data_IF_622864160683
#
_entry.id   IF_622864160683
#
_cell.length_a   1.000
_cell.length_b   1.000
_cell.length_c   1.000
_cell.angle_alpha   90.00
_cell.angle_beta   90.00
_cell.angle_gamma   90.00
#
_symmetry.space_group_name_H-M   'P 1'
#
loop_
_entity.id
_entity.type
_entity.pdbx_description
1 polymer ?
#
# COMPACT_ATOMS: atom_id res chain seq x y z
N UNK A 1 -12.68 -17.80 14.66
CA UNK A 1 -13.55 -18.36 14.38
C UNK A 1 -14.53 -17.65 13.57
N UNK A 2 -15.35 -17.52 12.45
CA UNK A 2 -15.80 -16.99 11.61
C UNK A 2 -16.92 -17.78 11.44
N UNK A 3 -18.39 -17.44 11.64
CA UNK A 3 -19.77 -18.32 10.93
C UNK A 3 -20.64 -17.79 9.93
N UNK A 4 -20.17 -18.56 8.71
CA UNK A 4 -21.26 -17.63 7.56
C UNK A 4 -22.21 -19.02 6.75
N UNK A 5 -23.38 -18.86 7.46
CA UNK A 5 -24.70 -19.90 6.54
C UNK A 5 -24.90 -20.81 7.29
N UNK A 6 -24.32 -20.85 8.65
CA UNK A 6 -24.35 -22.26 9.75
C UNK A 6 -22.86 -23.45 9.31
N UNK A 7 -22.05 -22.78 8.12
CA UNK A 7 -20.57 -22.91 8.01
C UNK A 7 -19.98 -22.69 9.23
N UNK A 8 -18.69 -23.51 9.54
CA UNK A 8 -17.78 -22.45 10.28
C UNK A 8 -16.58 -22.76 9.91
N UNK A 9 -15.59 -21.43 9.72
CA UNK A 9 -14.33 -21.01 9.28
C UNK A 9 -13.53 -20.84 10.42
N UNK A 10 -12.36 -21.43 10.22
CA UNK A 10 -11.05 -21.17 10.94
C UNK A 10 -10.27 -20.30 10.73
N UNK A 11 -9.83 -19.70 11.24
CA UNK A 11 -8.55 -19.01 11.31
C UNK A 11 -7.33 -19.74 10.57
N UNK A 12 -6.89 -19.03 9.71
CA UNK A 12 -5.48 -19.59 8.84
C UNK A 12 -5.21 -18.40 8.66
N UNK A 13 -3.63 -18.54 9.05
CA UNK A 13 -2.77 -17.55 8.87
C UNK A 13 -1.42 -17.99 8.09
N UNK A 14 -0.97 -17.43 7.13
CA UNK A 14 -0.48 -17.58 5.76
C UNK A 14 1.31 -18.09 6.28
N UNK A 15 2.17 -18.96 5.74
CA UNK A 15 3.34 -19.41 6.32
C UNK A 15 4.28 -18.29 6.15
N UNK A 16 4.59 -17.06 5.28
CA UNK A 16 5.49 -16.67 4.87
C UNK A 16 4.29 -15.09 4.58
N UNK A 17 5.53 -13.81 4.17
CA UNK A 17 4.98 -12.28 3.75
C UNK A 17 4.67 -12.55 2.12
N UNK A 18 5.38 -13.64 2.13
CA UNK A 18 5.29 -13.45 0.21
C UNK A 18 4.05 -14.07 -0.17
N UNK A 19 4.16 -15.52 0.88
CA UNK A 19 2.49 -16.08 0.50
C UNK A 19 1.04 -14.80 0.79
N UNK A 20 1.42 -14.09 2.11
CA UNK A 20 0.41 -12.79 2.42
C UNK A 20 0.34 -11.69 1.39
N UNK A 21 1.45 -11.18 0.53
CA UNK A 21 1.32 -10.37 -0.17
C UNK A 21 0.71 -10.64 -1.57
N UNK A 22 0.80 -11.95 -2.08
CA UNK A 22 0.03 -12.10 -3.30
C UNK A 22 -1.19 -12.19 -2.97
N UNK A 23 -2.07 -12.98 -1.61
CA UNK A 23 -3.26 -12.87 -1.27
C UNK A 23 -3.87 -11.53 -0.97
N UNK A 24 -2.97 -10.45 -0.85
CA UNK A 24 -3.16 -9.34 -0.84
C UNK A 24 -3.36 -8.61 -1.96
N UNK A 25 -2.54 -8.93 -2.67
CA UNK A 25 -2.56 -8.42 -4.38
C UNK A 25 -3.97 -8.85 -5.22
N UNK A 26 -4.27 -9.86 -4.64
CA UNK A 26 -5.45 -10.66 -5.25
C UNK A 26 -7.12 -9.92 -4.93
N UNK A 27 -6.53 -9.06 -3.76
CA UNK A 27 -8.05 -8.97 -2.86
C UNK A 27 -7.96 -6.90 -2.73
N UNK A 28 -7.23 -6.64 -4.04
CA UNK A 28 -7.04 -5.28 -4.10
C UNK A 28 -7.91 -4.04 -4.15
N UNK A 29 -9.12 -4.82 -4.47
CA UNK A 29 -10.32 -4.34 -5.09
C UNK A 29 -11.00 -4.23 -3.73
N UNK A 30 -11.17 -5.15 -3.09
CA UNK A 30 -11.68 -5.29 -1.70
C UNK A 30 -11.06 -4.30 -0.57
N UNK A 31 -9.84 -4.34 -0.35
CA UNK A 31 -8.97 -3.66 0.10
C UNK A 31 -8.95 -1.97 0.44
N UNK A 32 -9.01 -1.28 -1.05
CA UNK A 32 -8.54 -0.42 -1.63
C UNK A 32 -9.94 0.73 -2.47
N UNK A 33 -10.95 -0.46 -2.43
CA UNK A 33 -11.90 -0.26 -3.33
C UNK A 33 -12.19 -0.73 -5.10
N UNK A 34 -13.16 -0.35 -5.43
CA UNK A 34 -13.07 -0.27 -7.22
C UNK A 34 -12.65 0.96 -8.03
N UNK A 35 -12.45 2.04 -7.42
CA UNK A 35 -11.83 3.20 -7.92
C UNK A 35 -10.52 3.34 -7.40
N UNK A 36 -9.79 2.17 -7.34
CA UNK A 36 -7.97 2.23 -7.37
C UNK A 36 -7.29 1.28 -8.19
N UNK A 37 -6.31 1.89 -8.24
CA UNK A 37 -5.59 0.68 -9.10
C UNK A 37 -4.24 0.57 -7.83
N UNK A 38 -3.62 -0.71 -7.85
CA UNK A 38 -2.50 -1.92 -7.28
C UNK A 38 -1.96 -1.64 -8.34
N UNK A 39 -0.62 -1.30 -7.92
CA UNK A 39 0.83 -1.47 -8.80
C UNK A 39 1.91 -2.53 -7.81
N UNK A 40 1.79 -3.54 -8.09
CA UNK A 40 3.29 -4.09 -7.82
C UNK A 40 4.88 -4.47 -7.67
N UNK A 41 4.23 -2.77 -8.51
CA UNK A 41 6.15 -2.78 -8.83
C UNK A 41 7.27 -2.07 -7.56
N UNK A 42 7.48 -3.30 -7.03
CA UNK A 42 8.99 -2.88 -5.94
C UNK A 42 9.72 -1.24 -6.45
N UNK A 43 9.18 -0.60 -6.39
CA UNK A 43 10.28 0.68 -6.42
C UNK A 43 11.08 1.26 -5.46
N UNK A 44 12.39 1.43 -5.47
CA UNK A 44 13.38 1.20 -4.37
C UNK A 44 12.95 3.35 -3.89
N UNK A 45 12.04 3.11 -2.98
CA UNK A 45 12.19 4.44 -1.75
C UNK A 45 13.85 4.98 -1.20
N UNK A 46 14.31 5.86 -1.60
CA UNK A 46 15.89 6.58 -1.04
C UNK A 46 15.43 7.76 -0.61
N UNK A 47 15.86 8.17 0.74
CA UNK A 47 16.58 9.44 1.60
C UNK A 47 17.36 10.22 0.30
N UNK A 48 17.37 11.11 1.22
CA UNK A 48 18.35 12.65 0.75
C UNK A 48 19.71 11.72 1.03
N UNK A 49 20.17 10.76 1.98
CA UNK A 49 21.41 10.13 2.89
C UNK A 49 21.30 9.02 2.03
N UNK A 50 20.82 8.60 0.92
CA UNK A 50 20.53 7.24 -0.22
C UNK A 50 20.59 6.21 0.59
N UNK A 51 20.08 5.96 1.89
CA UNK A 51 19.00 5.25 2.81
C UNK A 51 17.77 4.79 2.15
N UNK A 52 17.95 3.49 1.43
CA UNK A 52 16.33 2.97 0.94
C UNK A 52 15.38 1.50 1.74
N UNK A 53 14.44 1.95 1.34
CA UNK A 53 13.67 0.56 1.36
C UNK A 53 12.60 0.77 0.29
N UNK A 54 12.60 -0.57 0.03
CA UNK A 54 11.38 -1.33 -0.87
C UNK A 54 9.93 -1.63 -0.30
N UNK A 55 8.76 -0.70 -0.79
CA UNK A 55 7.47 -0.84 -0.53
C UNK A 55 7.04 -2.33 -1.22
N UNK A 56 5.85 -2.97 -0.71
CA UNK A 56 5.48 -4.11 -1.49
C UNK A 56 4.75 -3.23 -2.49
N UNK A 57 3.92 -2.42 -2.23
CA UNK A 57 3.23 -1.54 -3.09
C UNK A 57 2.68 -0.62 -3.57
N UNK A 58 2.41 0.56 -4.18
CA UNK A 58 1.48 1.67 -4.52
C UNK A 58 0.23 1.26 -4.69
N UNK A 59 -0.66 2.29 -4.43
CA UNK A 59 -2.16 2.58 -4.63
C UNK A 59 -2.53 3.85 -4.98
N UNK A 60 -3.09 3.87 -5.95
CA UNK A 60 -3.84 5.45 -6.36
C UNK A 60 -5.25 4.90 -6.29
N UNK A 61 -6.01 5.77 -5.40
CA UNK A 61 -7.21 6.24 -5.14
C UNK A 61 -7.89 7.45 -6.06
N UNK A 62 -8.26 6.85 -6.99
CA UNK A 62 -9.29 8.05 -7.98
C UNK A 62 -10.79 8.31 -7.54
N UNK A 63 -11.40 7.39 -7.25
CA UNK A 63 -12.87 7.52 -6.71
C UNK A 63 -13.63 8.38 -5.86
N UNK A 64 -12.63 8.92 -4.62
CA UNK A 64 -12.88 10.24 -3.65
C UNK A 64 -12.18 11.13 -4.19
N UNK A 65 -12.67 12.76 -4.03
CA UNK A 65 -11.93 13.42 -3.97
C UNK A 65 -12.00 14.03 -2.42
N UNK A 66 -10.50 14.15 -2.23
CA UNK A 66 -9.50 14.45 -3.01
C UNK A 66 -8.97 13.52 -3.19
N UNK A 67 -8.21 13.07 -4.15
CA UNK A 67 -7.52 11.69 -4.54
C UNK A 67 -6.25 11.69 -4.01
N UNK A 68 -5.60 10.62 -3.54
CA UNK A 68 -4.99 10.25 -3.05
C UNK A 68 -4.08 9.28 -3.09
N UNK A 69 -3.02 8.34 -2.30
CA UNK A 69 -2.56 7.50 -2.68
C UNK A 69 -1.52 6.73 -1.52
N UNK A 70 -1.35 5.75 -1.54
CA UNK A 70 -1.11 4.84 -0.60
C UNK A 70 0.92 4.27 -0.82
N UNK A 71 1.37 3.95 -0.42
CA UNK A 71 2.38 3.35 0.14
C UNK A 71 2.09 2.09 1.08
N UNK A 72 2.23 1.17 0.16
CA UNK A 72 1.53 -0.63 0.95
C UNK A 72 2.60 -1.34 1.57
N UNK A 73 2.68 -1.78 2.41
CA UNK A 73 3.59 -2.95 3.27
C UNK A 73 2.47 -3.91 3.87
N UNK A 74 2.88 -5.36 3.86
CA UNK A 74 2.44 -6.40 4.00
C UNK A 74 3.24 -6.97 5.25
N UNK A 75 2.78 -7.54 6.16
CA UNK A 75 3.42 -7.77 7.19
C UNK A 75 2.67 -9.10 8.06
N UNK A 76 3.58 -10.16 8.62
CA UNK A 76 2.65 -10.89 9.54
C UNK A 76 2.57 -10.49 11.42
N UNK A 77 2.26 -11.00 11.76
CA UNK A 77 2.28 -10.77 13.43
C UNK A 77 3.40 -11.44 13.82
N UNK A 78 3.77 -12.50 13.28
CA UNK A 78 4.92 -13.61 13.59
C UNK A 78 5.98 -12.68 14.22
N UNK A 79 6.57 -11.89 12.93
CA UNK A 79 7.62 -11.60 12.36
C UNK A 79 7.95 -10.30 13.73
N UNK A 80 9.30 -9.73 14.35
CA UNK A 80 9.41 -8.89 15.25
C UNK A 80 8.62 -7.57 14.85
N UNK A 81 7.67 -7.41 14.77
CA UNK A 81 7.31 -5.88 14.44
C UNK A 81 7.65 -4.40 14.39
N UNK A 82 7.95 -4.26 15.64
CA UNK A 82 8.39 -3.35 16.66
C UNK A 82 9.69 -2.34 15.69
N UNK A 83 10.96 -3.42 15.92
CA UNK A 83 12.00 -2.94 15.18
C UNK A 83 12.22 -3.18 13.50
N UNK A 84 11.47 -3.89 13.03
CA UNK A 84 11.33 -4.14 11.29
C UNK A 84 10.20 -2.73 10.39
N UNK A 85 9.07 -2.63 11.50
CA UNK A 85 7.33 -1.32 10.56
C UNK A 85 8.66 -0.26 10.96
N UNK A 86 8.94 -0.15 12.36
CA UNK A 86 9.28 1.42 12.45
C UNK A 86 10.54 1.48 11.39
N UNK A 87 11.46 1.25 10.92
CA UNK A 87 12.67 1.00 10.55
C UNK A 87 12.11 1.54 8.74
N UNK A 88 11.43 0.17 8.37
CA UNK A 88 10.56 0.08 7.13
C UNK A 88 9.93 1.58 6.64
N UNK A 89 9.06 1.97 8.00
CA UNK A 89 7.81 3.05 7.71
C UNK A 89 8.96 4.24 7.88
N UNK A 90 9.82 4.04 8.67
CA UNK A 90 10.77 5.09 8.58
C UNK A 90 11.79 6.09 7.41
N UNK A 91 12.38 4.91 6.63
CA UNK A 91 13.13 5.08 5.55
C UNK A 91 11.58 5.35 4.50
N UNK A 92 10.21 4.73 4.23
CA UNK A 92 9.78 5.38 3.73
C UNK A 92 8.98 7.40 3.70
N UNK A 93 9.04 7.43 4.84
CA UNK A 93 9.03 8.94 5.08
C UNK A 93 9.98 9.69 4.76
N UNK A 94 10.87 9.19 4.95
CA UNK A 94 12.86 9.73 4.91
C UNK A 94 12.56 9.87 3.04
N UNK A 95 12.07 9.00 2.35
CA UNK A 95 11.82 8.55 1.53
C UNK A 95 11.51 9.24 0.05
N UNK A 96 10.39 9.74 0.54
CA UNK A 96 9.44 10.28 -0.03
C UNK A 96 9.48 11.98 -0.10
N UNK A 97 9.94 12.36 0.78
CA UNK A 97 10.62 13.55 0.37
C UNK A 97 11.85 13.95 -0.53
N UNK A 98 12.06 12.98 -1.33
CA UNK A 98 13.64 12.94 -1.83
C UNK A 98 12.31 13.08 -3.42
N UNK A 99 12.79 14.80 -4.44
CA UNK A 99 12.55 15.05 -5.69
C UNK A 99 12.78 13.30 -6.55
N UNK A 100 13.91 13.24 -6.34
CA UNK A 100 14.38 12.21 -7.68
C UNK A 100 13.25 11.22 -7.74
N UNK A 101 13.09 10.49 -6.07
CA UNK A 101 12.85 9.47 -5.66
C UNK A 101 10.84 10.09 -6.03
N UNK A 102 10.27 10.76 -6.46
CA UNK A 102 9.25 11.04 -6.72
C UNK A 102 9.02 11.10 -8.16
N UNK A 103 10.10 11.51 -8.62
CA UNK A 103 10.02 11.58 -10.03
C UNK A 103 10.16 9.91 -10.66
N UNK A 104 10.98 9.12 -9.90
CA UNK A 104 10.97 7.46 -9.97
C UNK A 104 9.76 7.00 -9.97
N UNK A 105 9.25 7.23 -8.78
CA UNK A 105 7.82 6.89 -8.59
C UNK A 105 6.97 7.00 -9.92
N UNK A 106 6.30 8.57 -10.47
CA UNK A 106 5.71 8.94 -11.03
C UNK A 106 6.11 8.21 -12.55
N UNK A 107 7.04 8.34 -13.04
CA UNK A 107 7.34 7.78 -13.87
C UNK A 107 6.82 6.01 -14.47
N UNK A 108 7.43 5.28 -13.35
CA UNK A 108 6.36 3.84 -13.09
C UNK A 108 5.53 3.56 -12.61
N UNK A 109 5.04 4.19 -12.22
CA UNK A 109 3.80 4.47 -12.43
C UNK A 109 2.73 4.60 -13.65
N UNK A 110 3.34 5.68 -14.26
CA UNK A 110 2.99 6.46 -15.75
C UNK A 110 3.06 5.16 -16.38
N UNK A 111 4.43 4.29 -16.42
CA UNK A 111 4.86 3.11 -17.16
C UNK A 111 3.67 2.11 -17.13
N UNK A 112 3.19 1.83 -15.88
CA UNK A 112 2.49 0.75 -15.56
C UNK A 112 1.03 1.26 -16.73
N UNK A 113 0.71 2.16 -16.17
CA UNK A 113 -0.75 3.09 -16.42
C UNK A 113 -0.85 2.66 -17.66
N UNK A 114 0.29 3.47 -18.72
CA UNK A 114 0.14 3.23 -20.11
C UNK A 114 0.22 2.18 -20.73
N UNK A 115 0.85 1.21 -20.42
CA UNK A 115 1.17 -0.05 -20.66
C UNK A 115 -0.31 -1.06 -20.65
N UNK A 116 -0.85 -0.63 -19.68
CA UNK A 116 -2.02 -1.62 -19.31
C UNK A 116 -3.09 -0.92 -19.65
N UNK A 117 -3.81 -1.25 -21.05
CA UNK A 117 -5.46 -0.48 -21.45
C UNK A 117 -6.30 -0.72 -20.33
N UNK A 118 -6.50 -1.69 -19.60
CA UNK A 118 -7.44 -1.45 -18.80
C UNK A 118 -7.30 -0.90 -17.47
N UNK A 119 -5.87 -0.46 -16.86
CA UNK A 119 -5.70 0.54 -16.24
C UNK A 119 -5.83 2.05 -16.99
N UNK A 120 -5.24 1.86 -18.26
CA UNK A 120 -5.11 3.69 -18.91
C UNK A 120 -6.97 4.07 -18.81
N UNK A 121 -8.31 2.68 -19.28
CA UNK A 121 -9.64 3.34 -19.12
C UNK A 121 -9.95 3.83 -17.70
N UNK A 122 -9.18 3.08 -16.69
CA UNK A 122 -9.84 3.07 -15.60
C UNK A 122 -9.57 4.14 -15.05
N UNK A 123 -8.35 5.28 -14.84
CA UNK A 123 -7.79 5.99 -15.05
C UNK A 123 -8.44 7.52 -15.74
N UNK A 124 -8.49 6.84 -17.00
CA UNK A 124 -9.12 8.54 -17.83
C UNK A 124 -10.77 8.61 -17.84
N UNK A 125 -11.16 7.70 -17.12
CA UNK A 125 -12.65 7.84 -16.66
C UNK A 125 -12.67 8.27 -15.66
N UNK A 126 -12.06 8.62 -14.67
CA UNK A 126 -11.93 9.31 -13.25
C UNK A 126 -11.09 10.77 -13.91
N UNK A 127 -10.41 10.83 -14.51
CA UNK A 127 -9.42 12.19 -14.31
C UNK A 127 -10.08 13.23 -15.83
N UNK A 128 -10.89 12.36 -16.32
CA UNK A 128 -11.40 12.87 -17.84
C UNK A 128 -10.03 13.61 -18.42
N UNK A 129 -10.11 14.54 -19.13
CA UNK A 129 -9.49 15.43 -19.94
C UNK A 129 -7.63 15.68 -19.71
N UNK A 130 -7.79 15.83 -18.07
CA UNK A 130 -6.31 15.46 -17.29
C UNK A 130 -5.59 14.76 -18.00
N UNK A 131 -4.10 15.39 -18.28
CA UNK A 131 -3.05 14.58 -18.54
C UNK A 131 -2.36 13.45 -17.46
N UNK A 132 -2.28 12.36 -17.82
CA UNK A 132 -2.02 10.95 -16.65
C UNK A 132 -0.47 11.42 -15.96
N UNK A 133 0.29 11.90 -17.24
CA UNK A 133 1.64 12.52 -15.90
C UNK A 133 1.43 13.62 -15.32
N UNK A 134 0.89 14.48 -15.73
CA UNK A 134 0.44 15.35 -14.98
C UNK A 134 -0.10 15.12 -13.86
N UNK A 135 -1.40 14.32 -13.79
CA UNK A 135 -1.85 14.26 -12.76
C UNK A 135 -1.60 13.44 -11.57
N UNK A 136 -0.30 12.36 -11.97
CA UNK A 136 0.80 11.47 -11.02
C UNK A 136 1.32 12.66 -10.31
N UNK A 137 2.16 13.12 -11.27
CA UNK A 137 3.03 14.40 -10.69
C UNK A 137 2.24 15.26 -9.53
N UNK A 138 1.19 15.74 -9.55
CA UNK A 138 0.60 16.35 -9.07
C UNK A 138 -0.07 15.57 -7.40
N UNK A 139 -0.55 14.04 -7.68
CA UNK A 139 -0.97 13.16 -6.91
C UNK A 139 0.63 13.04 -5.91
N UNK A 140 1.46 12.72 -6.53
CA UNK A 140 2.71 11.85 -5.77
C UNK A 140 3.40 13.27 -4.58
N UNK A 141 3.23 14.55 -5.34
CA UNK A 141 3.65 15.58 -4.74
C UNK A 141 3.15 15.77 -3.12
N UNK A 142 1.66 14.94 -3.25
CA UNK A 142 1.21 15.13 -1.87
C UNK A 142 1.61 13.73 -0.89
N UNK A 143 2.01 14.62 0.61
CA UNK A 143 2.22 13.12 1.30
C UNK A 143 1.32 11.62 1.27
N UNK A 144 1.92 10.72 0.70
CA UNK A 144 0.81 9.35 0.90
C UNK A 144 0.49 9.05 1.97
N UNK A 145 -0.37 7.80 2.15
CA UNK A 145 -1.19 7.00 3.39
C UNK A 145 -0.57 6.26 3.26
N UNK A 146 0.01 5.64 4.45
CA UNK A 146 1.06 4.32 4.73
C UNK A 146 0.14 3.35 5.01
N UNK A 147 -0.27 2.10 4.70
CA UNK A 147 -1.14 1.41 4.69
C UNK A 147 0.12 -0.01 4.99
N UNK A 148 -0.64 -0.22 5.97
CA UNK A 148 -0.04 -1.47 6.78
C UNK A 148 -0.72 -2.91 6.50
N UNK A 149 -0.68 -3.65 5.95
CA UNK A 149 -1.76 -4.11 5.96
C UNK A 149 -0.99 -5.83 6.77
N UNK A 150 -1.92 -6.51 7.64
CA UNK A 150 -1.27 -7.19 8.86
C UNK A 150 -2.73 -8.28 8.90
N UNK A 151 -2.06 -9.69 8.96
CA UNK A 151 -3.31 -10.98 9.56
C UNK A 151 -3.69 -10.27 10.62
N UNK A 152 -3.26 -9.94 11.52
CA UNK A 152 -4.14 -9.54 12.76
C UNK A 152 -2.82 -7.85 13.55
N UNK A 153 -3.89 -7.55 13.71
CA UNK A 153 -3.04 -6.08 14.49
C UNK A 153 -3.32 -6.57 15.76
N UNK A 154 -1.51 -6.32 16.28
CA UNK A 154 -1.30 -6.63 17.48
C UNK A 154 -1.11 -5.18 19.16
N UNK A 155 -0.93 -5.21 19.75
CA UNK A 155 -0.83 -3.76 20.69
C UNK A 155 0.48 -3.52 20.53
N UNK A 156 1.66 -4.40 20.44
CA UNK A 156 2.97 -3.73 19.74
C UNK A 156 3.21 -3.23 18.54
N UNK A 157 2.38 -3.30 16.95
CA UNK A 157 2.39 -3.01 16.30
C UNK A 157 1.85 -1.91 16.45
N UNK A 158 0.86 -1.39 16.95
CA UNK A 158 0.23 0.15 17.51
C UNK A 158 0.63 0.88 18.00
N UNK A 159 1.77 0.19 19.51
CA UNK A 159 2.86 1.23 20.36
C UNK A 159 4.01 1.81 18.96
N UNK A 160 4.53 1.18 18.26
CA UNK A 160 5.66 0.62 17.46
C UNK A 160 5.36 1.84 16.57
N UNK A 161 3.92 1.98 15.97
CA UNK A 161 3.68 3.15 15.12
C UNK A 161 3.51 4.64 15.38
N UNK A 162 3.25 4.78 17.15
CA UNK A 162 2.72 5.92 17.85
C UNK A 162 4.35 6.65 17.85
N UNK A 163 5.71 5.96 18.03
CA UNK A 163 6.77 6.34 17.89
C UNK A 163 7.06 7.33 16.86
N UNK A 164 6.05 6.52 15.52
CA UNK A 164 6.78 7.50 14.32
C UNK A 164 5.84 9.17 14.08
N UNK A 165 6.76 9.95 13.62
CA UNK A 165 6.11 11.54 13.63
C UNK A 165 6.01 11.39 12.10
N UNK A 166 4.69 10.79 11.37
CA UNK A 166 4.13 10.89 10.61
C UNK A 166 3.71 11.99 10.60
N UNK A 167 3.02 12.94 9.47
CA UNK A 167 2.46 14.11 9.46
C UNK A 167 0.87 13.74 9.24
N UNK A 168 0.40 12.31 8.23
CA UNK A 168 -0.37 12.11 7.75
C UNK A 168 -0.45 10.88 8.01
N UNK A 169 -1.76 10.06 7.39
CA UNK A 169 -2.16 8.67 8.20
C UNK A 169 -1.49 7.44 7.98
N UNK A 170 -0.97 6.88 9.03
CA UNK A 170 0.06 5.16 8.97
C UNK A 170 -1.91 4.14 9.37
N UNK A 171 -2.61 3.71 8.09
CA UNK A 171 -3.30 2.96 8.01
C UNK A 171 -3.33 1.74 8.65
N UNK A 172 -3.78 1.00 9.26
CA UNK A 172 -3.65 -0.72 9.32
C UNK A 172 -5.03 -1.27 9.16
N UNK A 173 -4.55 -1.96 7.82
CA UNK A 173 -5.63 -3.11 7.62
C UNK A 173 -5.62 -4.21 8.50
N UNK A 174 -6.28 -4.56 8.94
CA UNK A 174 -6.63 -6.18 9.63
C UNK A 174 -7.25 -6.93 8.42
N UNK A 175 -6.40 -7.96 7.68
CA UNK A 175 -6.65 -8.60 6.46
C UNK A 175 -6.96 -9.99 7.16
N UNK A 176 -8.01 -10.95 7.76
CA UNK A 176 -7.53 -12.08 7.92
C UNK A 176 -8.56 -12.72 7.06
N UNK A 177 -7.82 -13.88 6.87
CA UNK A 177 -8.22 -15.05 6.31
C UNK A 177 -8.23 -16.71 6.94
N UNK A 178 -9.37 -17.19 6.42
CA UNK A 178 -10.03 -18.11 6.61
C UNK A 178 -10.42 -19.57 5.85
N UNK A 179 -10.34 -20.61 6.38
CA UNK A 179 -10.75 -21.96 5.96
C UNK A 179 -12.09 -22.53 6.05
N UNK A 180 -12.27 -23.33 5.51
CA UNK A 180 -13.54 -24.01 6.01
C UNK A 180 -13.50 -25.13 7.08
N UNK A 181 -14.39 -25.20 7.75
CA UNK A 181 -13.97 -26.74 8.90
C UNK A 181 -14.54 -27.53 7.86
#
# INVERSE_FOLDING_TARGET
MLLIDGVKYQEWTPKSEEEFEQIVSEHTSEIFGEQSIYLDRKQKLRSLSGIGSIPDGYVIIFGDSPHHWHIVEVELSSHPLHDHIVSQVGRFISGIENLRTQNNIVNAIYDEIINDDFFKLKLRKSIGLVDIHRFLTDLISKPPILTIIIEKATPELREALKILRYPQEIKVVEFQTFTRE
#
